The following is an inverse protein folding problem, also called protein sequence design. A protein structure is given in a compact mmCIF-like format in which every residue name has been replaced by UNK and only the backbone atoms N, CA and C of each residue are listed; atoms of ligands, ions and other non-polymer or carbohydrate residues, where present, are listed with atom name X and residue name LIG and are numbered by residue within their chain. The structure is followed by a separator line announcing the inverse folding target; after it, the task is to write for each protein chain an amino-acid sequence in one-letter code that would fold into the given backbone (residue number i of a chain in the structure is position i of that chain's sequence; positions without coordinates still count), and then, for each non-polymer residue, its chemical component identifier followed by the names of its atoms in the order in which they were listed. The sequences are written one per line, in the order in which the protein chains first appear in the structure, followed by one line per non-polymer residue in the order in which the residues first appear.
data_IF_832977469224
#
_entry.id   IF_832977469224
#
_cell.length_a   1.000
_cell.length_b   1.000
_cell.length_c   1.000
_cell.angle_alpha   90.00
_cell.angle_beta   90.00
_cell.angle_gamma   90.00
#
_symmetry.space_group_name_H-M   'P 1'
#
loop_
_entity.id
_entity.type
_entity.pdbx_description
1 polymer ?
#
# COMPACT_ATOMS: atom_id res chain seq x y z
N UNK A 1 -27.41 0.13 -9.76
CA UNK A 1 -26.88 -0.75 -9.89
C UNK A 1 -27.67 -1.81 -8.70
N UNK A 2 -27.74 -2.94 -9.29
CA UNK A 2 -28.24 -3.96 -7.85
C UNK A 2 -27.16 -3.66 -6.68
N UNK A 3 -27.54 -3.96 -5.17
CA UNK A 3 -26.79 -3.52 -4.16
C UNK A 3 -26.03 -4.41 -4.27
N UNK A 4 -24.25 -4.24 -4.13
CA UNK A 4 -23.10 -5.13 -4.07
C UNK A 4 -23.28 -5.85 -2.88
N UNK A 5 -23.09 -7.28 -3.38
CA UNK A 5 -22.73 -8.47 -2.27
C UNK A 5 -21.62 -8.72 -2.59
N UNK A 6 -21.47 -9.21 -0.91
CA UNK A 6 -19.99 -9.99 -0.73
C UNK A 6 -19.33 -11.06 -1.45
N UNK A 7 -20.22 -11.49 -2.32
CA UNK A 7 -19.69 -12.09 -3.21
C UNK A 7 -18.94 -11.32 -4.13
N UNK A 8 -19.53 -10.51 -4.62
CA UNK A 8 -18.98 -9.65 -5.69
C UNK A 8 -18.02 -8.74 -5.57
N UNK A 9 -17.61 -8.29 -4.06
CA UNK A 9 -16.76 -7.52 -3.70
C UNK A 9 -15.44 -8.66 -3.87
N UNK A 10 -15.75 -9.77 -3.25
CA UNK A 10 -14.67 -10.86 -2.56
C UNK A 10 -13.67 -11.31 -4.32
N UNK A 11 -14.98 -11.46 -5.43
CA UNK A 11 -14.05 -11.59 -6.50
C UNK A 11 -13.09 -10.68 -7.31
N UNK A 12 -13.33 -9.24 -6.98
CA UNK A 12 -12.31 -8.15 -7.11
C UNK A 12 -11.19 -8.25 -6.42
N UNK A 13 -11.07 -9.17 -5.18
CA UNK A 13 -10.10 -9.17 -4.17
C UNK A 13 -9.31 -10.26 -4.16
N UNK A 14 -7.97 -10.01 -3.72
CA UNK A 14 -7.07 -11.17 -3.39
C UNK A 14 -7.42 -11.72 -2.08
N UNK A 15 -6.88 -13.26 -2.08
CA UNK A 15 -7.61 -14.19 -1.07
C UNK A 15 -7.05 -13.92 0.36
N UNK A 16 -5.77 -13.03 0.34
CA UNK A 16 -5.89 -12.10 1.94
C UNK A 16 -6.85 -10.88 2.56
N UNK A 17 -7.19 -10.04 1.41
CA UNK A 17 -8.09 -9.07 1.49
C UNK A 17 -9.81 -9.73 1.47
N UNK A 18 -10.15 -11.23 1.03
CA UNK A 18 -11.26 -11.41 0.80
C UNK A 18 -11.61 -12.23 2.58
N UNK A 19 -10.34 -12.30 3.10
CA UNK A 19 -10.36 -12.90 4.69
C UNK A 19 -11.04 -11.96 5.72
N UNK A 20 -10.54 -10.63 5.60
CA UNK A 20 -11.06 -10.09 6.38
C UNK A 20 -12.46 -8.84 6.33
N UNK A 21 -13.19 -9.17 5.03
CA UNK A 21 -14.28 -8.25 4.68
C UNK A 21 -15.32 -9.41 5.06
N UNK A 22 -15.79 -8.51 6.39
CA UNK A 22 -17.18 -9.12 6.78
C UNK A 22 -18.39 -8.44 6.40
N UNK A 23 -19.44 -8.98 6.88
CA UNK A 23 -20.48 -8.25 6.04
C UNK A 23 -21.27 -6.91 6.40
N UNK A 24 -20.57 -6.68 7.24
CA UNK A 24 -20.97 -4.83 7.83
C UNK A 24 -19.77 -3.95 7.26
N UNK A 25 -18.79 -4.52 6.52
CA UNK A 25 -18.23 -3.64 6.07
C UNK A 25 -19.03 -3.10 4.37
N UNK A 26 -19.54 -4.49 3.68
CA UNK A 26 -20.58 -4.01 2.23
C UNK A 26 -21.44 -3.61 2.72
N UNK A 27 -22.33 -3.65 3.95
CA UNK A 27 -23.60 -2.56 4.37
C UNK A 27 -22.64 -1.73 4.56
N UNK A 28 -21.73 -0.86 5.30
CA UNK A 28 -21.47 0.31 4.92
C UNK A 28 -21.48 0.99 3.41
N UNK A 29 -20.23 0.02 2.76
CA UNK A 29 -20.14 0.31 1.21
C UNK A 29 -21.35 0.60 0.55
N UNK A 30 -22.64 0.00 0.59
CA UNK A 30 -23.80 -0.20 -0.01
C UNK A 30 -24.28 1.26 0.53
N UNK A 31 -24.60 1.91 1.90
CA UNK A 31 -24.83 2.76 2.47
C UNK A 31 -24.19 3.98 1.90
N UNK A 32 -22.92 3.94 1.48
CA UNK A 32 -22.33 5.26 0.78
C UNK A 32 -23.11 4.95 -0.62
N UNK A 33 -22.83 4.51 -1.08
CA UNK A 33 -23.34 4.29 -2.72
C UNK A 33 -24.63 4.85 -2.58
N UNK A 34 -25.68 4.67 -1.77
CA UNK A 34 -26.49 5.22 -1.85
C UNK A 34 -27.09 6.86 -1.26
N UNK A 35 -25.64 7.01 -0.94
CA UNK A 35 -25.17 9.07 -1.00
C UNK A 35 -25.16 9.19 -2.13
N UNK A 36 -25.87 10.54 -2.08
CA UNK A 36 -26.05 11.12 -3.65
C UNK A 36 -24.63 12.01 -4.02
N UNK A 37 -24.08 12.10 -2.65
CA UNK A 37 -22.48 12.62 -2.84
C UNK A 37 -21.38 12.18 -3.35
N UNK A 38 -21.55 10.91 -3.10
CA UNK A 38 -20.69 9.92 -3.48
C UNK A 38 -20.73 9.26 -4.57
N UNK A 39 -22.07 8.48 -4.32
CA UNK A 39 -22.88 7.66 -5.60
C UNK A 39 -22.38 6.35 -5.79
N UNK A 40 -22.30 5.93 -7.36
CA UNK A 40 -21.50 4.86 -7.54
C UNK A 40 -20.14 5.18 -7.84
N UNK A 41 -19.39 5.84 -8.24
CA UNK A 41 -18.14 6.83 -8.06
C UNK A 41 -17.93 6.08 -6.99
N UNK A 42 -17.83 6.54 -5.83
CA UNK A 42 -17.56 5.92 -4.67
C UNK A 42 -16.90 4.59 -5.07
N UNK A 43 -17.98 4.11 -5.07
CA UNK A 43 -17.91 2.22 -5.12
C UNK A 43 -16.73 1.64 -5.96
N UNK A 44 -16.67 2.68 -7.54
CA UNK A 44 -15.50 2.23 -8.54
C UNK A 44 -14.57 2.47 -8.05
N UNK A 45 -14.08 3.69 -7.50
CA UNK A 45 -12.48 3.83 -6.99
C UNK A 45 -12.69 3.38 -5.45
N UNK A 46 -13.53 2.79 -4.81
CA UNK A 46 -13.25 1.82 -3.39
C UNK A 46 -12.20 0.41 -4.15
N UNK A 47 -13.00 -0.04 -5.03
CA UNK A 47 -12.79 -1.28 -5.85
C UNK A 47 -11.50 -1.39 -6.23
N UNK A 48 -11.25 -0.60 -7.32
CA UNK A 48 -10.26 -0.14 -8.43
C UNK A 48 -8.81 -0.18 -7.18
N UNK A 49 -8.95 0.58 -6.48
CA UNK A 49 -7.82 1.40 -5.63
C UNK A 49 -7.57 0.39 -4.27
N UNK A 50 -8.14 -0.84 -4.10
CA UNK A 50 -7.87 -1.76 -3.16
C UNK A 50 -6.60 -2.72 -2.99
N UNK A 51 -6.41 -2.54 -4.55
CA UNK A 51 -5.33 -3.35 -4.28
C UNK A 51 -3.76 -2.15 -4.03
N UNK A 52 -3.76 -0.87 -4.16
CA UNK A 52 -3.11 0.01 -3.40
C UNK A 52 -2.77 0.16 -2.24
N UNK A 53 -3.47 -0.90 -1.15
CA UNK A 53 -3.21 -0.77 0.45
C UNK A 53 -3.14 -2.20 0.73
N UNK A 54 -3.19 -3.42 0.09
CA UNK A 54 -2.59 -3.98 0.48
C UNK A 54 -0.85 -4.76 0.60
N UNK A 55 -0.45 -3.32 -0.14
CA UNK A 55 0.93 -3.94 0.26
C UNK A 55 1.66 -3.02 1.42
N UNK A 56 0.55 -2.26 2.13
CA UNK A 56 1.02 -1.64 2.98
C UNK A 56 -0.03 -1.85 4.18
N UNK A 57 1.09 -3.36 5.10
CA UNK A 57 -0.29 -3.49 6.25
C UNK A 57 -0.62 -2.66 7.17
N UNK A 58 -0.03 -1.47 7.31
CA UNK A 58 -0.54 0.04 8.26
C UNK A 58 -1.73 0.36 8.20
N UNK A 59 -2.26 0.44 7.24
CA UNK A 59 -3.30 1.05 7.19
C UNK A 59 -5.20 0.45 7.45
N UNK A 60 -5.75 1.12 8.79
CA UNK A 60 -6.63 1.14 8.73
C UNK A 60 -8.09 0.74 7.94
N UNK A 61 -8.56 -0.03 7.84
CA UNK A 61 -10.00 -0.08 6.72
C UNK A 61 -10.90 1.30 6.89
N UNK A 62 -10.69 2.13 8.30
CA UNK A 62 -11.44 3.05 8.32
C UNK A 62 -10.84 4.57 7.28
N UNK A 63 -9.44 4.65 7.63
CA UNK A 63 -8.40 5.42 7.28
C UNK A 63 -8.70 5.35 5.44
N UNK A 64 -8.90 3.79 4.94
CA UNK A 64 -9.27 3.94 3.37
C UNK A 64 -10.25 4.16 2.93
N UNK A 65 -11.62 3.59 3.53
CA UNK A 65 -12.86 4.17 3.46
C UNK A 65 -12.94 6.15 3.40
N UNK A 66 -12.08 6.74 4.09
CA UNK A 66 -11.84 8.31 4.30
C UNK A 66 -11.31 8.72 3.08
N UNK A 67 -10.15 8.14 3.18
CA UNK A 67 -9.59 8.56 1.61
C UNK A 67 -9.89 8.52 0.55
N UNK A 68 -10.74 7.27 0.34
CA UNK A 68 -11.30 7.62 -1.06
C UNK A 68 -12.54 8.06 -0.62
N UNK A 69 -13.19 8.24 -0.09
CA UNK A 69 -14.40 9.34 0.12
C UNK A 69 -13.80 10.95 0.03
N UNK A 70 -12.78 10.74 0.10
CA UNK A 70 -12.26 12.45 0.31
C UNK A 70 -11.94 12.47 -1.39
N UNK A 71 -10.99 11.40 -2.28
CA UNK A 71 -10.82 11.76 -3.50
C UNK A 71 -12.04 11.62 -4.33
N UNK A 72 -13.34 10.97 -4.24
CA UNK A 72 -14.21 10.68 -5.00
C UNK A 72 -14.68 12.19 -5.21
N UNK A 73 -14.85 12.76 -3.44
CA UNK A 73 -15.37 14.57 -3.72
C UNK A 73 -14.48 15.41 -4.15
N UNK A 74 -12.92 15.12 -4.42
CA UNK A 74 -12.37 15.89 -5.41
C UNK A 74 -12.40 15.92 -7.16
N UNK A 75 -12.29 14.37 -7.25
CA UNK A 75 -12.72 14.30 -8.53
C UNK A 75 -14.68 14.26 -9.03
N UNK A 76 -15.27 14.64 -7.96
CA UNK A 76 -16.71 15.62 -8.11
C UNK A 76 -16.52 16.96 -8.23
N UNK A 77 -15.57 17.70 -8.31
CA UNK A 77 -15.03 19.08 -8.60
C UNK A 77 -15.29 19.78 -7.11
N UNK A 78 -15.02 18.95 -5.90
CA UNK A 78 -15.29 19.58 -5.02
C UNK A 78 -13.67 20.19 -4.76
N UNK A 79 -13.73 21.70 -3.73
CA UNK A 79 -12.35 22.17 -3.37
C UNK A 79 -12.17 21.52 -2.18
N UNK A 80 -10.77 21.45 -1.88
CA UNK A 80 -9.93 20.46 -0.58
C UNK A 80 -10.65 20.85 0.26
N UNK A 81 -10.20 21.67 0.87
CA UNK A 81 -11.37 22.24 1.95
C UNK A 81 -12.59 21.88 2.56
N UNK A 82 -13.34 21.97 1.34
CA UNK A 82 -14.96 21.62 1.54
C UNK A 82 -14.77 19.89 1.23
N UNK A 83 -14.23 19.22 0.56
CA UNK A 83 -13.83 17.12 1.05
C UNK A 83 -13.57 17.09 2.13
N UNK A 84 -12.75 17.82 2.49
CA UNK A 84 -12.20 17.49 4.03
C UNK A 84 -13.66 17.99 5.13
N UNK A 85 -13.64 18.77 5.21
CA UNK A 85 -14.96 18.99 5.96
C UNK A 85 -16.22 18.24 6.04
N UNK A 86 -16.71 17.27 4.78
CA UNK A 86 -17.65 16.50 4.47
C UNK A 86 -16.97 15.16 5.24
N UNK A 87 -15.67 14.94 4.92
CA UNK A 87 -15.34 13.53 5.17
C UNK A 87 -15.24 13.42 7.26
N UNK A 88 -14.79 14.72 7.61
CA UNK A 88 -14.22 15.01 8.79
C UNK A 88 -15.25 15.87 9.37
N UNK A 89 -16.86 15.94 9.68
CA UNK A 89 -17.74 16.99 10.15
C UNK A 89 -16.89 17.06 11.86
N UNK A 90 -16.93 15.79 12.54
CA UNK A 90 -16.67 16.02 13.70
C UNK A 90 -15.77 17.29 14.18
N UNK A 91 -14.36 16.73 13.57
CA UNK A 91 -13.55 17.28 13.21
C UNK A 91 -13.31 18.67 13.02
N UNK A 92 -14.03 19.23 12.03
CA UNK A 92 -14.74 20.46 11.75
C UNK A 92 -15.33 21.31 12.76
N UNK A 93 -16.20 20.58 13.29
CA UNK A 93 -17.12 21.40 14.49
C UNK A 93 -16.04 21.79 15.49
N UNK A 94 -15.53 20.35 16.17
CA UNK A 94 -15.02 20.68 17.31
C UNK A 94 -13.77 21.97 17.10
N UNK A 95 -13.05 21.95 15.70
CA UNK A 95 -12.00 23.49 15.59
C UNK A 95 -12.76 24.51 15.45
N UNK A 96 -14.08 24.61 14.94
CA UNK A 96 -14.98 25.56 15.05
C UNK A 96 -14.72 26.50 16.31
N UNK A 97 -15.16 25.39 17.42
CA UNK A 97 -15.76 25.60 18.60
C UNK A 97 -14.47 26.03 19.58
N UNK A 98 -13.00 25.36 19.36
CA UNK A 98 -12.12 25.85 19.62
C UNK A 98 -11.38 27.02 19.37
N UNK A 99 -11.29 27.68 18.43
CA UNK A 99 -10.58 28.16 17.37
C UNK A 99 -11.08 29.01 16.84
N UNK A 100 -12.27 29.68 17.08
CA UNK A 100 -13.27 30.02 16.16
C UNK A 100 -12.96 31.28 14.60
N UNK A 101 -12.04 32.18 15.46
CA UNK A 101 -11.13 33.35 14.44
C UNK A 101 -10.20 32.71 13.57
N UNK A 102 -9.70 31.38 13.80
CA UNK A 102 -8.61 30.77 12.85
C UNK A 102 -9.01 29.16 11.96
N UNK A 103 -9.90 29.29 12.44
CA UNK A 103 -11.02 28.11 12.04
C UNK A 103 -10.87 28.21 10.04
N UNK A 104 -11.02 28.93 9.43
CA UNK A 104 -10.73 28.76 8.08
C UNK A 104 -9.60 28.60 8.02
N UNK A 105 -8.36 29.08 8.55
CA UNK A 105 -6.92 28.69 8.05
C UNK A 105 -6.66 27.47 8.64
N UNK A 106 -6.87 26.90 9.98
CA UNK A 106 -6.88 25.72 10.33
C UNK A 106 -7.00 24.52 9.60
N UNK A 107 -8.34 24.50 8.75
CA UNK A 107 -9.00 23.67 8.10
C UNK A 107 -8.53 23.37 7.20
N UNK A 108 -8.04 24.47 6.60
CA UNK A 108 -7.64 24.71 5.00
C UNK A 108 -6.49 24.16 5.15
N UNK A 109 -5.45 24.60 6.10
CA UNK A 109 -4.17 23.45 6.22
C UNK A 109 -4.13 22.44 6.79
N UNK A 110 -5.72 21.73 7.49
CA UNK A 110 -5.73 20.25 7.70
C UNK A 110 -5.51 19.32 6.35
N UNK A 111 -6.68 20.54 5.79
CA UNK A 111 -7.17 19.76 4.36
C UNK A 111 -5.54 19.83 3.46
N UNK A 112 -5.07 20.46 3.18
CA UNK A 112 -3.57 20.45 2.30
C UNK A 112 -2.86 18.91 3.04
N UNK A 113 -2.82 19.33 4.35
CA UNK A 113 -1.78 18.03 4.70
C UNK A 113 -2.85 16.46 4.64
N UNK A 114 -4.30 16.58 4.88
CA UNK A 114 -4.64 15.74 4.30
C UNK A 114 -4.41 14.96 3.04
N UNK A 115 -4.67 15.90 1.84
CA UNK A 115 -4.11 15.74 0.46
C UNK A 115 -3.32 15.30 0.08
N UNK A 116 -1.90 15.39 0.82
CA UNK A 116 -0.39 14.57 0.90
C UNK A 116 0.03 13.34 1.83
N UNK A 117 -1.22 13.20 2.13
CA UNK A 117 -1.29 12.25 3.29
C UNK A 117 -0.43 11.24 1.95
N UNK A 118 -0.19 9.99 2.73
CA UNK A 118 0.96 9.07 1.88
C UNK A 118 -0.40 8.51 1.20
N UNK A 119 -1.65 7.56 1.95
CA UNK A 119 -3.04 7.33 1.43
C UNK A 119 -3.83 7.69 0.47
N UNK A 120 -3.82 8.85 0.42
CA UNK A 120 -4.39 9.45 -0.45
C UNK A 120 -3.80 9.93 -1.59
N UNK A 121 -2.61 9.95 -1.74
CA UNK A 121 -1.44 9.92 -2.63
C UNK A 121 -1.41 8.54 -3.46
N UNK A 122 -1.63 7.63 -3.08
CA UNK A 122 -1.46 6.19 -3.39
C UNK A 122 -2.77 6.00 -4.18
N UNK A 123 -3.94 6.23 -3.62
CA UNK A 123 -5.10 6.01 -4.56
C UNK A 123 -4.69 7.14 -5.71
N UNK A 124 -4.47 8.50 -5.76
CA UNK A 124 -4.53 9.49 -6.66
C UNK A 124 -3.73 8.42 -7.89
N UNK A 125 -2.47 8.30 -7.77
CA UNK A 125 -1.04 7.64 -8.44
C UNK A 125 -2.12 6.79 -9.05
N UNK A 126 -2.96 5.37 -8.38
CA UNK A 126 -3.23 4.02 -9.14
C UNK A 126 -4.83 4.63 -9.87
N UNK A 127 -5.27 5.72 -9.43
CA UNK A 127 -6.11 6.37 -10.08
C UNK A 127 -5.81 7.15 -11.78
N UNK A 128 -4.43 7.38 -11.32
CA UNK A 128 -4.19 7.95 -12.21
C UNK A 128 -3.39 6.92 -14.07
N UNK A 129 -3.22 6.01 -13.26
CA UNK A 129 -2.59 4.51 -14.30
C UNK A 129 -3.42 4.87 -15.21
N UNK A 130 -4.62 4.12 -15.20
CA UNK A 130 -5.45 4.24 -16.57
C UNK A 130 -5.19 5.05 -17.71
N UNK A 131 -5.71 6.38 -17.22
CA UNK A 131 -5.21 7.54 -17.89
C UNK A 131 -4.04 7.84 -18.48
N UNK A 132 -2.89 7.11 -17.94
CA UNK A 132 -1.41 7.18 -18.32
C UNK A 132 -1.38 6.13 -19.83
N UNK A 133 -1.97 5.26 -19.41
CA UNK A 133 -2.07 4.22 -19.79
C UNK A 133 -2.69 4.52 -21.18
N UNK A 134 -4.02 4.87 -21.25
CA UNK A 134 -4.42 4.84 -22.67
C UNK A 134 -4.27 6.16 -23.60
N UNK A 135 -3.19 7.14 -22.98
CA UNK A 135 -2.56 8.10 -23.83
C UNK A 135 -0.92 7.69 -23.92
N UNK A 136 -0.35 6.47 -23.75
CA UNK A 136 0.40 5.75 -23.79
C UNK A 136 1.13 6.24 -25.28
N UNK A 137 0.19 5.68 -25.97
CA UNK A 137 0.83 6.21 -27.54
C UNK A 137 1.12 7.82 -27.86
N UNK A 138 0.66 8.60 -27.31
CA UNK A 138 1.23 10.03 -27.54
C UNK A 138 2.27 10.12 -26.79
N UNK A 139 2.22 9.58 -25.73
CA UNK A 139 3.80 9.29 -24.85
C UNK A 139 5.17 8.96 -26.04
N UNK A 140 4.47 7.59 -26.47
CA UNK A 140 5.22 6.51 -27.44
C UNK A 140 5.49 7.81 -28.66
N UNK A 141 4.92 8.44 -29.18
CA UNK A 141 4.74 9.08 -30.53
C UNK A 141 5.83 10.21 -30.40
N UNK A 142 5.43 11.24 -29.18
CA UNK A 142 6.55 12.05 -28.34
C UNK A 142 8.03 11.35 -28.57
N UNK A 143 8.10 10.23 -27.88
CA UNK A 143 9.84 9.50 -28.10
C UNK A 143 10.24 9.63 -29.38
N UNK A 144 9.12 9.25 -30.13
CA UNK A 144 9.63 9.00 -31.83
C UNK A 144 9.73 10.72 -32.34
N UNK A 145 9.32 11.19 -31.82
CA UNK A 145 9.73 12.79 -32.48
C UNK A 145 10.87 12.97 -31.78
N UNK A 146 11.16 13.07 -30.27
CA UNK A 146 12.74 13.40 -29.95
C UNK A 146 13.26 12.75 -30.70
N UNK A 147 13.39 11.20 -30.77
CA UNK A 147 14.30 10.62 -31.41
C UNK A 147 14.55 10.62 -32.71
N UNK A 148 13.90 10.73 -33.32
CA UNK A 148 14.41 11.81 -34.82
C UNK A 148 14.39 13.22 -34.60
N UNK A 149 14.31 14.43 -34.17
CA UNK A 149 15.26 15.18 -33.76
C UNK A 149 16.55 15.06 -33.00
N UNK A 150 17.05 14.33 -32.51
CA UNK A 150 18.39 13.84 -32.29
C UNK A 150 18.98 13.13 -33.56
N UNK A 151 18.35 12.63 -33.92
CA UNK A 151 19.21 12.01 -35.47
C UNK A 151 19.53 13.31 -36.41
N UNK A 152 18.11 13.74 -36.89
CA UNK A 152 18.25 14.43 -37.75
C UNK A 152 18.22 15.41 -38.05
N UNK A 153 18.12 16.23 -36.74
CA UNK A 153 18.19 17.81 -36.75
C UNK A 153 19.46 18.46 -37.16
N UNK A 154 19.26 19.71 -38.10
CA UNK A 154 20.36 20.29 -38.25
C UNK A 154 20.93 20.93 -37.42
N UNK A 155 20.64 21.48 -36.52
CA UNK A 155 21.14 22.26 -35.29
C UNK A 155 21.45 21.41 -34.19
N UNK A 156 22.54 21.21 -33.83
CA UNK A 156 23.20 20.81 -32.77
C UNK A 156 22.82 20.81 -31.35
N UNK A 157 22.65 22.29 -31.34
CA UNK A 157 21.50 22.34 -29.72
C UNK A 157 19.88 21.88 -29.75
N UNK A 158 19.45 21.50 -30.57
CA UNK A 158 18.49 20.66 -30.79
C UNK A 158 18.46 19.08 -30.93
N UNK A 159 19.58 18.86 -31.00
CA UNK A 159 19.93 17.25 -31.34
C UNK A 159 20.23 17.08 -29.61
N UNK A 160 21.25 18.03 -29.23
CA UNK A 160 21.86 18.02 -27.58
C UNK A 160 20.54 17.96 -26.74
N UNK A 161 19.63 18.97 -26.86
CA UNK A 161 18.60 18.92 -25.92
C UNK A 161 17.64 17.63 -26.43
N UNK A 162 17.55 17.11 -27.10
CA UNK A 162 16.25 15.80 -27.75
C UNK A 162 16.84 14.73 -26.84
N UNK A 163 18.69 14.95 -27.07
CA UNK A 163 18.97 13.79 -26.24
C UNK A 163 18.69 13.88 -25.16
N UNK A 164 19.43 14.88 -24.50
CA UNK A 164 18.98 15.05 -22.99
C UNK A 164 17.38 14.81 -22.24
N UNK A 165 16.85 15.14 -22.76
CA UNK A 165 15.15 14.86 -22.39
C UNK A 165 15.25 13.35 -22.68
N UNK A 166 15.65 12.78 -23.79
CA UNK A 166 15.55 10.90 -23.90
C UNK A 166 16.77 10.63 -22.87
N UNK A 167 17.84 10.81 -22.37
CA UNK A 167 17.86 10.57 -20.80
C UNK A 167 17.87 10.68 -19.42
N UNK A 168 16.86 12.41 -19.99
CA UNK A 168 16.42 12.15 -18.73
C UNK A 168 15.39 11.44 -18.17
N UNK A 169 14.36 11.01 -18.99
CA UNK A 169 13.34 10.89 -19.22
C UNK A 169 12.82 8.91 -19.07
N UNK A 170 13.84 8.73 -19.73
CA UNK A 170 14.18 7.01 -20.47
C UNK A 170 15.48 6.57 -19.33
N UNK A 171 16.13 7.30 -18.66
CA UNK A 171 17.42 6.51 -17.62
C UNK A 171 17.03 5.96 -17.03
N UNK A 172 17.00 4.36 -16.80
CA UNK A 172 16.01 3.49 -16.17
C UNK A 172 16.39 4.13 -14.46
N UNK A 173 15.48 4.55 -13.25
CA UNK A 173 15.77 4.59 -12.16
C UNK A 173 16.55 3.32 -11.66
N UNK A 174 17.98 4.08 -10.87
CA UNK A 174 18.47 3.38 -9.72
C UNK A 174 17.97 3.22 -8.74
N UNK A 175 16.79 1.85 -8.82
CA UNK A 175 16.44 1.35 -7.75
C UNK A 175 17.46 0.21 -7.23
N UNK A 176 17.97 0.84 -5.90
CA UNK A 176 18.88 -0.37 -5.34
C UNK A 176 17.19 -1.33 -4.91
N UNK A 177 18.19 -2.40 -5.67
CA UNK A 177 17.52 -3.43 -5.20
C UNK A 177 17.69 -3.81 -3.67
N UNK A 178 16.99 -3.38 -3.01
CA UNK A 178 16.41 -4.31 -1.71
C UNK A 178 16.09 -5.04 -1.82
N UNK A 179 16.67 -6.01 -2.55
CA UNK A 179 16.52 -7.65 -2.15
C UNK A 179 16.40 -7.76 -0.75
N UNK A 180 14.87 -7.58 -0.26
CA UNK A 180 14.56 -7.92 1.02
C UNK A 180 14.90 -9.42 1.37
N UNK A 181 15.86 -9.37 2.02
CA UNK A 181 16.15 -11.00 2.80
C UNK A 181 14.91 -10.65 3.98
N UNK A 182 14.36 -11.29 2.87
CA UNK A 182 13.21 -12.63 3.76
C UNK A 182 12.88 -12.69 5.27
N UNK A 183 12.21 -11.90 5.72
CA UNK A 183 12.67 -12.45 7.59
C UNK A 183 12.37 -14.06 8.20
N UNK A 184 12.06 -14.85 7.50
CA UNK A 184 12.16 -16.24 7.18
C UNK A 184 13.49 -16.55 7.51
N UNK A 185 14.24 -16.02 7.12
CA UNK A 185 15.96 -16.81 7.19
C UNK A 185 16.98 -16.25 8.29
N UNK A 186 16.11 -15.46 9.29
CA UNK A 186 16.59 -14.77 10.62
C UNK A 186 15.47 -15.52 11.63
N UNK A 187 14.44 -15.90 11.36
CA UNK A 187 13.39 -16.57 11.79
C UNK A 187 14.62 -18.05 12.19
N UNK A 188 15.12 -18.59 11.09
CA UNK A 188 15.61 -20.59 11.42
C UNK A 188 17.15 -19.73 12.00
N UNK A 189 17.92 -18.89 12.07
CA UNK A 189 19.36 -18.66 12.92
C UNK A 189 18.64 -18.42 14.03
N UNK A 190 17.73 -17.40 14.69
CA UNK A 190 17.40 -17.39 15.97
C UNK A 190 16.49 -18.12 16.28
N UNK A 191 15.90 -19.29 16.03
CA UNK A 191 15.35 -20.57 16.36
C UNK A 191 16.76 -21.76 16.41
N UNK A 192 17.59 -21.76 15.64
CA UNK A 192 18.85 -22.58 15.73
C UNK A 192 19.83 -21.86 17.39
N UNK A 193 19.62 -20.88 17.42
CA UNK A 193 20.40 -20.27 18.29
C UNK A 193 19.56 -20.52 19.75
N UNK A 194 18.08 -20.27 20.08
CA UNK A 194 17.84 -20.66 21.03
C UNK A 194 17.25 -22.48 21.78
N UNK A 195 18.03 -23.02 20.62
CA UNK A 195 17.88 -24.59 20.53
C UNK A 195 19.22 -24.96 20.98
N UNK A 196 20.14 -24.12 20.98
CA UNK A 196 21.54 -24.28 21.26
C UNK A 196 22.13 -23.71 22.70
N UNK A 197 20.86 -22.85 23.15
CA UNK A 197 21.09 -22.36 24.22
C UNK A 197 20.57 -23.22 25.16
N UNK A 198 19.08 -23.94 25.10
CA UNK A 198 18.46 -24.74 25.69
C UNK A 198 19.62 -25.85 25.93
N UNK A 199 20.30 -26.78 24.83
CA UNK A 199 21.27 -27.70 24.67
C UNK A 199 22.39 -27.33 25.90
N UNK A 200 23.12 -26.22 25.96
CA UNK A 200 23.99 -26.05 26.74
C UNK A 200 23.76 -26.10 27.99
N UNK A 201 22.29 -25.36 28.65
CA UNK A 201 21.87 -25.32 29.54
C UNK A 201 21.49 -26.67 29.93
N UNK A 202 21.40 -27.81 29.25
CA UNK A 202 21.08 -28.97 29.90
C UNK A 202 22.08 -30.04 30.31
N UNK A 203 23.07 -29.77 28.90
CA UNK A 203 24.33 -30.12 29.22
C UNK A 203 24.86 -29.96 30.47
N UNK A 204 25.13 -28.67 31.10
CA UNK A 204 25.58 -27.79 31.86
C UNK A 204 24.79 -28.62 33.15
N UNK A 205 23.68 -28.55 33.45
CA UNK A 205 22.78 -29.09 34.44
C UNK A 205 23.48 -30.80 34.38
N UNK A 206 23.28 -31.28 33.56
CA UNK A 206 23.74 -33.24 33.63
C UNK A 206 25.03 -33.19 34.25
N UNK A 207 25.76 -32.26 33.71
CA UNK A 207 27.20 -32.38 34.16
C UNK A 207 27.03 -31.68 35.59
N UNK A 208 26.44 -30.87 36.27
CA UNK A 208 26.29 -30.24 38.06
C UNK A 208 25.88 -31.93 38.25
N UNK A 209 24.95 -32.54 38.00
CA UNK A 209 24.32 -33.93 38.68
C UNK A 209 24.83 -34.82 38.45
N UNK A 210 26.28 -35.06 37.96
CA UNK A 210 27.35 -35.93 38.08
C UNK A 210 27.21 -36.77 37.06
N UNK A 211 26.61 -36.64 35.99
CA UNK A 211 26.71 -37.62 34.91
C UNK A 211 28.07 -37.98 34.07
N UNK A 212 28.33 -38.71 33.94
CA UNK A 212 29.84 -39.14 33.30
C UNK A 212 29.16 -38.62 31.67
N UNK A 213 30.97 -37.91 31.57
CA UNK A 213 30.81 -37.29 30.10
C UNK A 213 30.59 -37.90 28.93
N UNK A 214 30.70 -39.10 28.59
CA UNK A 214 30.59 -40.32 27.39
C UNK A 214 29.07 -39.84 27.08
N UNK A 215 27.79 -39.70 28.46
CA UNK A 215 26.74 -40.17 27.68
C UNK A 215 26.35 -38.86 27.54
N UNK A 216 26.84 -37.69 27.68
CA UNK A 216 26.03 -36.25 27.60
C UNK A 216 26.78 -35.92 25.90
N UNK A 217 28.06 -36.29 25.72
CA UNK A 217 28.42 -36.19 23.93
C UNK A 217 27.38 -37.02 23.24
N UNK A 218 26.69 -38.28 23.42
CA UNK A 218 25.91 -39.06 22.82
C UNK A 218 24.58 -38.79 22.11
N UNK A 219 24.39 -37.15 23.15
CA UNK A 219 22.72 -36.85 22.63
C UNK A 219 22.32 -36.48 21.20
N UNK A 220 21.41 -36.99 20.74
CA UNK A 220 20.53 -36.80 19.72
C UNK A 220 19.77 -35.60 19.44
N UNK A 221 20.52 -34.34 18.79
CA UNK A 221 19.69 -32.76 18.82
C UNK A 221 18.10 -32.72 18.03
N UNK A 222 17.84 -33.85 16.92
CA UNK A 222 16.86 -33.67 15.92
C UNK A 222 16.04 -34.75 16.14
N UNK A 223 15.29 -34.05 16.76
CA UNK A 223 13.47 -35.28 16.35
C UNK A 223 12.81 -34.80 15.16
N UNK A 224 13.28 -34.78 13.98
CA UNK A 224 12.24 -35.15 12.82
C UNK A 224 11.28 -36.10 13.05
N UNK A 225 10.17 -35.67 13.58
CA UNK A 225 8.78 -36.14 13.43
C UNK A 225 7.96 -35.87 12.27
N UNK A 226 8.49 -37.01 10.72
CA UNK A 226 7.95 -36.58 9.43
C UNK A 226 6.74 -36.44 9.57
N UNK A 227 5.83 -35.16 9.00
CA UNK A 227 4.38 -35.42 9.24
C UNK A 227 4.06 -36.22 8.02
N UNK A 228 3.00 -37.11 8.51
CA UNK A 228 2.49 -38.03 7.04
C UNK A 228 2.20 -37.30 6.31
N UNK A 229 2.16 -37.22 5.14
CA UNK A 229 1.75 -37.01 3.65
C UNK A 229 -0.01 -37.66 3.58
N UNK A 230 -0.72 -37.18 3.72
CA UNK A 230 -1.60 -37.44 3.30
C UNK A 230 -2.56 -37.68 2.20
N UNK A 231 -2.42 -39.26 1.76
CA UNK A 231 -3.13 -39.59 0.47
C UNK A 231 -4.19 -39.16 0.38
#
# INVERSE_FOLDING_TARGET
MNELTLPIVKKHLNSVQAKYLKQEHVDTLNKIAKDPEYGEEFVHIYIENMEAISSSSRFKQEHYINAVKFYTLLESGYNLTQSYMKVFPDRAERRREVNPETYEVVIRNEASRYNTSAIVNKIREFSSQPVKLLFRHVLLEAIETQAKLMRNSKSDHVRQKASEVLIRELKPDETKLEIGFDEETTSVIDDLRKAAEKLAISEMNSVKAGIPLNDISESIIIDVTPEEADE
#
